data_IF_875626948608
#
_entry.id   IF_875626948608
#
_cell.length_a   1.000
_cell.length_b   1.000
_cell.length_c   1.000
_cell.angle_alpha   90.00
_cell.angle_beta   90.00
_cell.angle_gamma   90.00
#
_symmetry.space_group_name_H-M   'P 1'
#
loop_
_entity.id
_entity.type
_entity.pdbx_description
1 polymer ?
#
# COMPACT_ATOMS: atom_id res chain seq x y z
N UNK A 1 15.67 -35.16 -31.70
CA UNK A 1 15.25 -33.54 -30.96
C UNK A 1 14.81 -32.65 -32.39
N UNK A 2 13.16 -32.84 -32.34
CA UNK A 2 12.50 -32.23 -33.27
C UNK A 2 13.47 -30.28 -32.99
N UNK A 3 13.70 -30.09 -34.41
CA UNK A 3 14.21 -28.52 -34.52
C UNK A 3 12.82 -27.44 -34.32
N UNK A 4 13.01 -26.42 -33.91
CA UNK A 4 11.85 -25.38 -33.81
C UNK A 4 12.46 -24.28 -34.67
N UNK A 5 11.83 -23.40 -35.31
CA UNK A 5 12.26 -22.42 -36.36
C UNK A 5 11.06 -21.12 -36.20
N UNK A 6 11.64 -20.12 -35.68
CA UNK A 6 10.75 -18.69 -35.68
C UNK A 6 11.81 -17.52 -36.90
N UNK A 7 10.27 -16.91 -37.20
CA UNK A 7 10.55 -15.93 -38.37
C UNK A 7 10.26 -14.70 -38.08
N UNK A 8 10.83 -13.89 -38.25
CA UNK A 8 10.82 -12.41 -37.45
C UNK A 8 10.99 -11.71 -39.11
N UNK A 9 9.94 -10.90 -39.30
CA UNK A 9 9.81 -9.63 -39.94
C UNK A 9 9.58 -8.61 -39.75
N UNK A 10 11.11 -7.54 -39.69
CA UNK A 10 10.79 -6.10 -39.30
C UNK A 10 9.88 -4.93 -39.65
N UNK A 11 9.33 -5.23 -41.20
CA UNK A 11 9.52 -4.45 -42.23
C UNK A 11 8.06 -4.65 -42.57
N UNK A 12 7.16 -5.31 -42.17
CA UNK A 12 5.67 -6.14 -42.60
C UNK A 12 4.68 -4.99 -42.12
N UNK A 13 3.03 -5.10 -42.46
CA UNK A 13 1.68 -4.35 -42.35
C UNK A 13 1.37 -4.60 -40.80
N UNK A 14 2.24 -6.01 -39.83
CA UNK A 14 1.44 -5.87 -38.75
C UNK A 14 2.35 -5.30 -37.51
N UNK A 15 2.82 -3.79 -38.13
CA UNK A 15 3.90 -3.02 -37.00
C UNK A 15 2.40 -2.50 -35.75
N UNK A 16 2.59 -2.47 -34.44
CA UNK A 16 2.26 -1.79 -33.25
C UNK A 16 3.08 -1.09 -32.51
N UNK A 17 2.87 0.45 -31.91
CA UNK A 17 3.27 0.90 -31.36
C UNK A 17 3.39 0.54 -29.79
N UNK A 18 4.60 -0.01 -29.36
CA UNK A 18 4.95 -0.80 -27.98
C UNK A 18 4.72 0.80 -26.97
N UNK A 19 4.08 0.77 -26.38
CA UNK A 19 3.88 2.04 -25.00
C UNK A 19 5.03 1.73 -24.23
N UNK A 20 5.67 2.51 -24.09
CA UNK A 20 6.96 2.38 -22.90
C UNK A 20 6.68 2.13 -21.39
N UNK A 21 5.37 2.29 -21.15
CA UNK A 21 4.74 2.21 -19.66
C UNK A 21 4.60 0.81 -19.73
N UNK A 22 4.63 -0.13 -20.54
CA UNK A 22 4.33 -1.49 -20.59
C UNK A 22 5.23 -2.22 -19.37
N UNK A 23 6.64 -1.45 -19.50
CA UNK A 23 7.85 -1.82 -18.27
C UNK A 23 7.73 -1.73 -17.03
N UNK A 24 6.46 -0.86 -16.75
CA UNK A 24 6.55 -0.33 -15.22
C UNK A 24 6.58 -1.70 -14.09
N UNK A 25 6.88 -0.79 -12.80
CA UNK A 25 7.17 -2.06 -11.54
C UNK A 25 6.03 -1.11 -10.91
N UNK A 26 6.06 -1.77 -9.32
CA UNK A 26 5.71 -1.41 -8.40
C UNK A 26 6.75 -1.52 -7.43
N UNK A 27 7.12 0.02 -6.73
CA UNK A 27 8.43 -0.09 -5.55
C UNK A 27 9.28 0.23 -6.34
N UNK A 28 9.51 0.49 -7.50
CA UNK A 28 10.94 0.41 -7.74
C UNK A 28 12.20 0.85 -7.25
N UNK A 29 13.18 0.54 -7.20
CA UNK A 29 14.53 0.44 -6.88
C UNK A 29 15.43 1.02 -7.78
N UNK A 30 16.86 1.39 -7.30
CA UNK A 30 17.94 1.64 -8.59
C UNK A 30 18.22 0.53 -8.80
N UNK A 31 19.25 0.70 -10.03
CA UNK A 31 19.68 -0.75 -10.77
C UNK A 31 19.04 -1.18 -11.28
N UNK A 32 17.60 -1.31 -11.30
CA UNK A 32 16.50 -2.10 -12.38
C UNK A 32 15.90 -1.21 -13.62
N UNK A 33 16.03 -0.85 -14.79
CA UNK A 33 15.26 0.08 -15.26
C UNK A 33 13.56 -0.20 -15.35
N UNK A 34 13.34 0.88 -15.02
CA UNK A 34 11.61 0.96 -15.39
C UNK A 34 11.35 2.48 -16.14
N UNK A 35 9.94 2.34 -16.89
CA UNK A 35 9.53 3.18 -17.45
C UNK A 35 7.84 3.90 -16.61
N UNK A 36 7.69 3.31 -15.64
CA UNK A 36 6.91 3.94 -14.90
C UNK A 36 7.02 3.41 -13.11
N UNK A 37 6.47 3.51 -12.66
CA UNK A 37 6.61 2.89 -11.03
C UNK A 37 5.32 3.36 -10.12
N UNK A 38 4.74 2.36 -9.86
CA UNK A 38 3.73 2.82 -9.02
C UNK A 38 3.43 2.37 -7.61
N UNK A 39 2.91 3.31 -7.09
CA UNK A 39 2.90 3.80 -5.61
C UNK A 39 0.93 3.21 -5.35
N UNK A 40 0.92 1.90 -4.57
CA UNK A 40 0.17 1.68 -4.80
C UNK A 40 -0.37 -0.26 -3.68
N UNK A 41 -1.28 -0.79 -3.66
CA UNK A 41 -1.84 -1.71 -3.21
C UNK A 41 -2.60 -1.56 -1.96
N UNK A 42 -2.80 -2.94 -1.34
CA UNK A 42 -3.68 -2.98 -0.41
C UNK A 42 -3.08 -1.62 1.36
N UNK A 43 -1.79 -1.37 1.59
CA UNK A 43 -1.80 -0.37 2.58
C UNK A 43 -2.21 0.81 2.51
N UNK A 44 -1.76 1.05 0.79
CA UNK A 44 -2.16 2.61 0.37
C UNK A 44 -3.83 2.70 0.06
N UNK A 45 -4.72 1.71 -0.15
CA UNK A 45 -6.25 1.89 0.21
C UNK A 45 -6.88 3.25 0.77
N UNK A 46 -6.11 3.27 1.72
CA UNK A 46 -6.19 3.76 3.74
C UNK A 46 -4.95 4.59 3.55
N UNK A 47 -4.35 4.90 2.75
CA UNK A 47 -3.54 6.22 3.28
C UNK A 47 -4.00 7.36 3.63
N UNK A 48 -3.52 7.96 5.01
CA UNK A 48 -3.58 9.30 5.62
C UNK A 48 -2.43 10.31 4.76
N UNK A 49 -2.69 10.98 3.47
CA UNK A 49 -1.63 11.75 2.89
C UNK A 49 -1.34 12.97 3.70
N UNK A 50 -2.14 13.14 4.48
CA UNK A 50 -1.53 14.99 5.33
C UNK A 50 -1.14 14.12 6.51
N UNK A 51 -1.02 12.97 6.96
CA UNK A 51 0.04 12.02 8.16
C UNK A 51 0.81 11.43 7.99
N UNK A 52 1.10 10.98 6.78
CA UNK A 52 1.73 10.03 6.33
C UNK A 52 1.63 8.62 6.83
N UNK A 53 0.39 8.13 7.06
CA UNK A 53 -0.25 6.91 7.35
C UNK A 53 -0.93 5.68 7.08
N UNK A 54 -0.46 4.60 7.32
CA UNK A 54 -0.96 3.49 6.19
C UNK A 54 -1.86 2.54 7.14
N UNK A 55 -2.79 1.84 6.84
CA UNK A 55 -3.37 1.11 7.52
C UNK A 55 -2.66 -0.37 6.92
N UNK A 56 -2.17 -1.62 7.25
CA UNK A 56 -1.51 -2.75 7.06
C UNK A 56 -2.32 -3.54 6.40
N UNK A 57 -3.72 -3.41 6.52
CA UNK A 57 -5.57 -3.88 6.14
C UNK A 57 -5.33 -5.59 6.91
N UNK A 58 -4.93 -6.61 6.07
CA UNK A 58 -5.38 -7.68 6.77
C UNK A 58 -3.96 -8.41 6.38
N UNK A 59 -3.13 -7.94 5.51
CA UNK A 59 -1.77 -8.22 5.78
C UNK A 59 -0.83 -8.17 6.56
N UNK A 60 -1.40 -7.13 7.23
CA UNK A 60 -0.09 -7.06 8.95
C UNK A 60 -1.34 -6.58 10.12
N UNK A 61 -2.34 -7.59 10.33
CA UNK A 61 -2.79 -7.15 11.87
C UNK A 61 -3.95 -6.25 11.89
N UNK A 62 -4.31 -5.45 10.87
CA UNK A 62 -5.44 -4.44 10.65
C UNK A 62 -4.75 -2.94 11.15
N UNK A 63 -3.33 -3.15 11.55
CA UNK A 63 -2.58 -1.82 12.14
C UNK A 63 -2.47 -0.87 11.39
N UNK A 64 -2.76 0.86 11.92
CA UNK A 64 -2.30 1.62 11.66
C UNK A 64 -0.78 2.09 12.10
N UNK A 65 0.04 2.06 10.82
CA UNK A 65 1.48 2.41 11.11
C UNK A 65 2.21 3.45 10.45
N UNK A 66 2.77 4.43 10.75
CA UNK A 66 3.11 5.62 10.49
C UNK A 66 4.32 5.39 9.40
N UNK A 67 4.55 5.76 8.26
CA UNK A 67 5.28 5.47 7.81
C UNK A 67 6.71 7.29 8.41
N UNK A 68 7.90 6.68 8.02
CA UNK A 68 9.01 7.31 8.81
C UNK A 68 9.35 8.61 7.86
N UNK A 69 9.22 9.99 8.76
CA UNK A 69 9.77 10.98 7.61
C UNK A 69 10.40 11.60 8.84
N UNK A 70 11.35 12.34 7.57
CA UNK A 70 12.22 13.61 8.66
C UNK A 70 12.14 14.58 9.45
N UNK A 71 10.72 14.78 9.02
CA UNK A 71 10.36 16.21 9.63
C UNK A 71 8.94 16.22 9.92
N UNK A 72 8.11 15.54 10.87
CA UNK A 72 6.80 15.46 10.69
C UNK A 72 5.94 16.35 11.04
N UNK A 73 6.42 17.38 11.52
CA UNK A 73 6.18 18.64 11.58
C UNK A 73 5.59 19.27 10.61
N UNK A 74 6.74 19.59 9.16
CA UNK A 74 6.39 19.64 7.78
C UNK A 74 5.25 18.93 6.95
N UNK A 75 4.88 17.16 7.25
CA UNK A 75 3.81 17.40 6.94
C UNK A 75 2.34 18.10 6.65
N UNK A 76 1.74 18.04 5.65
CA UNK A 76 2.05 16.51 4.23
C UNK A 76 3.69 17.18 3.50
N UNK A 77 4.39 18.15 3.59
CA UNK A 77 5.53 18.62 2.75
C UNK A 77 6.30 17.29 2.77
N UNK A 78 6.60 16.70 1.91
CA UNK A 78 7.52 15.68 1.95
C UNK A 78 7.03 14.31 2.90
N UNK A 79 6.72 14.14 2.54
CA UNK A 79 5.69 12.98 2.70
C UNK A 79 6.14 12.00 1.77
N UNK A 80 5.89 10.37 2.43
CA UNK A 80 6.56 9.28 1.80
C UNK A 80 5.93 9.44 -0.44
N UNK A 81 4.69 9.85 0.02
CA UNK A 81 3.90 10.08 -1.75
C UNK A 81 5.16 10.73 -2.36
N UNK A 82 5.49 12.03 -1.68
CA UNK A 82 6.65 13.23 -2.14
C UNK A 82 7.83 12.39 -2.87
N UNK A 83 8.23 11.85 -1.42
CA UNK A 83 9.31 11.50 -2.16
C UNK A 83 9.42 10.19 -3.03
N UNK A 84 8.56 9.23 -3.56
CA UNK A 84 8.26 8.48 -4.02
C UNK A 84 8.44 8.85 -5.68
N UNK A 85 7.10 10.04 -5.86
CA UNK A 85 7.14 10.82 -6.95
C UNK A 85 8.44 11.60 -7.04
N UNK A 86 9.26 12.03 -6.37
CA UNK A 86 10.36 12.56 -6.26
C UNK A 86 11.74 11.58 -6.97
N UNK A 87 11.58 10.71 -6.29
CA UNK A 87 12.60 9.56 -6.74
C UNK A 87 11.86 8.89 -8.53
N UNK A 88 10.57 9.01 -8.32
CA UNK A 88 10.52 8.45 -9.85
C UNK A 88 10.77 9.15 -10.84
N UNK A 89 10.87 10.59 -10.82
CA UNK A 89 10.90 11.34 -11.79
C UNK A 89 12.57 11.73 -11.85
N UNK A 90 13.21 11.65 -10.60
CA UNK A 90 14.23 11.87 -10.65
C UNK A 90 15.16 9.64 -11.64
N UNK A 91 14.62 9.18 -11.81
CA UNK A 91 14.37 8.05 -12.34
C UNK A 91 14.09 8.17 -13.68
N UNK A 92 13.66 9.08 -14.46
CA UNK A 92 12.87 9.78 -15.77
C UNK A 92 12.10 8.79 -15.95
N UNK A 93 10.86 7.91 -14.83
CA UNK A 93 10.02 7.28 -15.03
C UNK A 93 8.67 8.04 -14.55
N UNK A 94 7.52 7.46 -15.00
CA UNK A 94 6.27 8.13 -14.80
C UNK A 94 5.45 7.19 -13.55
N UNK A 95 5.29 8.60 -12.69
CA UNK A 95 5.10 8.17 -11.76
C UNK A 95 3.31 7.86 -11.53
N UNK A 96 2.61 6.63 -10.52
CA UNK A 96 1.41 6.01 -10.84
C UNK A 96 1.20 5.67 -9.29
N UNK A 97 0.07 7.04 -8.83
CA UNK A 97 -0.15 7.42 -7.60
C UNK A 97 -1.81 6.92 -7.26
N UNK A 98 -1.86 5.68 -6.25
CA UNK A 98 -3.43 5.75 -5.77
C UNK A 98 -3.81 6.45 -5.20
N UNK A 99 -4.77 7.27 -5.16
CA UNK A 99 -5.49 7.65 -3.93
C UNK A 99 -6.58 7.17 -3.95
N UNK A 100 -6.71 7.04 -2.14
CA UNK A 100 -7.79 6.30 -1.29
C UNK A 100 -9.15 7.33 -1.86
N UNK A 101 -9.59 5.77 -1.61
CA UNK A 101 -11.83 6.35 -2.42
C UNK A 101 -11.93 5.20 -1.34
N UNK A 102 -12.17 4.94 -0.14
CA UNK A 102 -12.70 3.68 0.54
C UNK A 102 -13.51 4.77 1.57
N UNK A 103 -13.16 5.78 1.67
CA UNK A 103 -13.87 6.61 2.81
C UNK A 103 -13.32 6.72 3.91
N UNK A 104 -12.60 6.18 4.47
CA UNK A 104 -11.22 5.97 5.40
C UNK A 104 -10.42 6.38 5.70
N UNK A 105 -9.49 6.82 6.62
CA UNK A 105 -8.01 7.02 6.53
C UNK A 105 -7.52 7.22 8.37
N UNK A 106 -6.58 6.34 8.32
CA UNK A 106 -5.91 6.49 9.40
C UNK A 106 -6.29 8.11 10.56
N UNK A 107 -6.57 7.74 11.23
CA UNK A 107 -7.10 9.34 12.12
C UNK A 107 -5.81 10.23 12.72
N UNK A 108 -4.64 9.62 13.25
CA UNK A 108 -3.63 10.04 13.89
C UNK A 108 -2.37 9.69 13.44
N UNK A 109 -0.88 9.61 13.40
CA UNK A 109 0.19 8.89 13.34
C UNK A 109 0.68 8.16 14.47
N UNK A 110 -0.55 7.75 15.41
CA UNK A 110 0.07 6.57 16.51
C UNK A 110 -0.35 5.04 15.94
N UNK A 111 0.68 4.33 15.88
CA UNK A 111 -0.01 2.71 16.18
C UNK A 111 -1.11 2.83 16.81
N UNK A 112 -1.95 1.96 15.85
CA UNK A 112 -3.42 1.77 16.23
C UNK A 112 -3.74 0.30 15.64
N UNK A 113 -4.90 -0.63 16.53
CA UNK A 113 -5.00 -1.85 16.05
C UNK A 113 -6.37 -1.56 15.98
N UNK A 114 -7.11 -2.27 14.14
CA UNK A 114 -7.93 -2.39 14.16
C UNK A 114 -9.06 -3.16 15.05
N UNK A 115 -8.49 -4.34 15.32
CA UNK A 115 -8.91 -5.61 16.33
C UNK A 115 -7.97 -6.05 17.21
N UNK A 116 -8.39 -4.40 18.20
CA UNK A 116 -7.45 -4.52 19.56
C UNK A 116 -7.77 -5.81 20.39
N UNK A 117 -7.11 -6.48 21.07
CA UNK A 117 -7.41 -7.59 22.14
C UNK A 117 -7.62 -7.53 23.21
N UNK A 118 -7.41 -6.43 23.95
CA UNK A 118 -7.71 -5.47 24.83
C UNK A 118 -9.78 -5.34 24.82
N UNK A 119 -9.34 -4.51 23.75
CA UNK A 119 -10.75 -4.29 23.34
C UNK A 119 -12.09 -5.38 22.93
N UNK A 120 -11.60 -6.42 21.88
CA UNK A 120 -12.07 -7.34 21.46
C UNK A 120 -12.53 -8.44 21.81
N UNK A 121 -11.16 -8.99 22.68
CA UNK A 121 -11.05 -10.36 23.17
C UNK A 121 -9.88 -10.90 22.78
N UNK A 122 -10.08 -12.04 22.80
CA UNK A 122 -8.45 -13.21 22.47
C UNK A 122 -8.77 -13.24 21.31
N UNK A 123 -7.77 -13.09 20.47
CA UNK A 123 -7.81 -13.61 19.05
C UNK A 123 -7.43 -14.96 18.65
N UNK A 124 -7.22 -15.35 17.32
CA UNK A 124 -6.35 -16.84 16.55
C UNK A 124 -4.65 -15.95 17.00
N UNK A 125 -4.63 -14.96 16.10
CA UNK A 125 -3.26 -14.35 16.34
C UNK A 125 -3.49 -13.08 16.62
N UNK A 126 -2.43 -12.57 16.64
CA UNK A 126 -1.77 -11.19 16.90
C UNK A 126 -0.47 -10.79 16.40
N UNK A 127 -0.22 -9.38 16.52
CA UNK A 127 1.41 -9.04 15.88
C UNK A 127 2.51 -9.96 16.99
N UNK A 128 3.37 -10.98 16.80
CA UNK A 128 4.51 -11.03 17.83
C UNK A 128 5.17 -9.72 18.01
N UNK A 129 4.82 -8.76 17.79
CA UNK A 129 5.60 -7.67 18.41
C UNK A 129 4.81 -6.81 18.85
N UNK A 130 3.60 -6.84 18.58
CA UNK A 130 2.12 -6.27 19.82
C UNK A 130 0.88 -7.17 19.53
N UNK A 131 1.00 -7.46 20.64
CA UNK A 131 0.23 -8.71 21.38
C UNK A 131 -1.40 -7.65 21.26
N UNK A 132 -1.05 -6.60 21.76
CA UNK A 132 -2.88 -6.05 21.41
C UNK A 132 -3.44 -6.17 19.62
N UNK A 133 -2.87 -6.44 18.90
CA UNK A 133 -2.89 -6.24 17.36
C UNK A 133 -3.44 -7.48 16.89
N UNK A 134 -4.51 -7.59 16.67
CA UNK A 134 -5.14 -8.81 16.77
C UNK A 134 -5.92 -9.08 15.26
N UNK A 135 -5.81 -9.97 14.50
CA UNK A 135 -6.14 -10.69 13.22
C UNK A 135 -7.59 -10.40 12.91
N UNK A 136 -8.74 -9.97 13.52
CA UNK A 136 -9.80 -9.90 13.59
C UNK A 136 -10.74 -11.10 13.44
N UNK A 137 -9.91 -12.13 14.14
CA UNK A 137 -10.66 -13.36 14.09
C UNK A 137 -10.54 -13.97 15.64
N UNK A 138 -12.06 -14.21 16.43
CA UNK A 138 -11.89 -14.70 17.55
C UNK A 138 -11.59 -16.14 17.99
N UNK A 139 -10.78 -16.04 18.48
CA UNK A 139 -9.99 -17.39 18.96
C UNK A 139 -10.95 -18.69 19.70
N UNK A 140 -12.22 -18.61 20.15
CA UNK A 140 -12.97 -19.67 20.66
C UNK A 140 -13.74 -20.26 19.25
N UNK A 141 -14.43 -19.50 18.73
CA UNK A 141 -15.22 -19.49 17.44
C UNK A 141 -14.74 -19.59 16.08
N UNK A 142 -13.36 -19.21 15.58
CA UNK A 142 -13.01 -19.24 14.51
C UNK A 142 -13.89 -17.92 13.91
N UNK A 143 -15.11 -17.19 14.06
CA UNK A 143 -15.53 -16.62 13.65
C UNK A 143 -14.76 -15.11 13.70
N UNK A 144 -15.39 -14.54 12.53
CA UNK A 144 -14.70 -12.56 12.13
C UNK A 144 -15.44 -11.82 13.25
N UNK A 145 -14.81 -10.82 13.46
CA UNK A 145 -15.49 -10.12 14.62
C UNK A 145 -16.06 -9.22 13.70
N UNK A 146 -16.77 -9.12 13.89
CA UNK A 146 -17.81 -7.89 12.89
C UNK A 146 -18.40 -6.89 13.72
N UNK A 147 -18.17 -6.80 14.90
CA UNK A 147 -18.14 -5.48 15.78
C UNK A 147 -17.19 -4.38 16.25
N UNK A 148 -16.32 -4.47 15.56
CA UNK A 148 -15.18 -3.40 15.86
C UNK A 148 -15.36 -1.79 15.30
N UNK A 149 -15.21 -1.12 16.05
CA UNK A 149 -15.48 0.37 15.60
C UNK A 149 -14.18 0.74 14.93
N UNK A 150 -14.73 1.17 13.50
CA UNK A 150 -13.66 2.14 12.25
C UNK A 150 -12.89 3.31 13.13
N UNK A 151 -13.81 4.02 13.89
CA UNK A 151 -13.52 4.97 14.83
C UNK A 151 -11.69 4.51 15.73
N UNK A 152 -11.20 3.28 15.93
CA UNK A 152 -10.04 2.63 16.60
C UNK A 152 -9.30 3.06 15.45
N UNK A 153 -9.54 2.79 14.72
CA UNK A 153 -7.93 2.85 13.83
C UNK A 153 -8.06 4.40 12.39
N UNK A 154 -9.56 5.18 12.32
CA UNK A 154 -9.49 5.70 11.27
C UNK A 154 -10.64 6.92 11.24
N UNK A 155 -10.43 8.04 11.02
CA UNK A 155 -11.55 9.04 10.52
C UNK A 155 -12.30 8.67 9.09
N UNK A 156 -13.81 9.04 9.09
CA UNK A 156 -14.48 9.12 7.64
C UNK A 156 -13.81 10.34 6.89
N UNK A 157 -13.17 9.84 5.78
CA UNK A 157 -13.24 10.85 4.37
C UNK A 157 -14.07 10.96 3.36
N UNK A 158 -14.68 12.40 3.05
CA UNK A 158 -15.39 12.34 2.09
C UNK A 158 -14.83 12.81 1.23
N UNK A 159 -15.55 12.76 0.15
CA UNK A 159 -15.40 13.50 -1.33
C UNK A 159 -15.43 15.60 -0.96
#
# INVERSE_FOLDING_TARGET
VSAATASVQPLGIARRIVSPFLFGVNFGVAGTPFTANRWGGNAVTRYAWDLDVQNRASDWYFENRANEVKNASALPFGSSSDAFIEYTLRAGALPIITLPTIGFAPLDRQTRCGFSVRKYGAQKQTDPNDADCGNGIANKSSAAIRNNDPADTSRRVGP
#
